data_IF_646801044007
#
_entry.id   IF_646801044007
#
_cell.length_a   1.000
_cell.length_b   1.000
_cell.length_c   1.000
_cell.angle_alpha   90.00
_cell.angle_beta   90.00
_cell.angle_gamma   90.00
#
_symmetry.space_group_name_H-M   'P 1'
#
loop_
_entity.id
_entity.type
_entity.pdbx_description
1 polymer ?
#
# COMPACT_ATOMS: atom_id res chain seq x y z
N UNK A 1 -17.56 -33.35 -3.73
CA UNK A 1 -16.47 -32.69 -4.16
C UNK A 1 -15.65 -33.58 -3.32
N UNK A 2 -14.26 -34.40 -3.90
CA UNK A 2 -13.42 -34.86 -2.86
C UNK A 2 -12.33 -33.69 -3.06
N UNK A 3 -11.22 -33.54 -2.35
CA UNK A 3 -9.83 -33.06 -2.22
C UNK A 3 -9.33 -33.55 -3.64
N UNK A 4 -9.31 -35.02 -4.13
CA UNK A 4 -8.78 -35.51 -5.38
C UNK A 4 -9.47 -34.51 -6.50
N UNK A 5 -10.72 -34.19 -6.30
CA UNK A 5 -11.45 -33.66 -7.47
C UNK A 5 -10.50 -31.69 -7.89
N UNK A 6 -10.48 -31.19 -6.29
CA UNK A 6 -10.01 -29.96 -6.62
C UNK A 6 -8.84 -30.11 -6.93
N UNK A 7 -7.74 -31.03 -6.85
CA UNK A 7 -6.69 -30.64 -6.78
C UNK A 7 -6.17 -30.82 -8.79
N UNK A 8 -7.24 -31.71 -9.29
CA UNK A 8 -7.24 -32.11 -10.42
C UNK A 8 -7.66 -30.65 -11.15
N UNK A 9 -8.60 -30.16 -10.96
CA UNK A 9 -8.75 -28.97 -11.29
C UNK A 9 -7.98 -27.43 -11.39
N UNK A 10 -6.79 -27.42 -10.37
CA UNK A 10 -6.09 -26.53 -9.90
C UNK A 10 -4.84 -26.71 -10.91
N UNK A 11 -4.83 -27.94 -11.41
CA UNK A 11 -3.65 -28.44 -12.35
C UNK A 11 -3.64 -28.21 -13.27
N UNK A 12 -4.76 -28.16 -14.10
CA UNK A 12 -5.42 -27.82 -15.18
C UNK A 12 -5.99 -26.36 -15.48
N UNK A 13 -5.98 -25.76 -14.65
CA UNK A 13 -6.23 -24.36 -15.03
C UNK A 13 -5.01 -23.60 -15.60
N UNK A 14 -4.80 -22.86 -16.57
CA UNK A 14 -3.96 -22.06 -16.92
C UNK A 14 -3.72 -20.71 -16.43
N UNK A 15 -4.54 -19.93 -15.74
CA UNK A 15 -4.52 -18.62 -15.05
C UNK A 15 -3.65 -19.65 -13.57
N UNK A 16 -3.55 -20.49 -13.44
CA UNK A 16 -2.52 -21.12 -12.09
C UNK A 16 -1.34 -21.51 -12.31
N UNK A 17 -0.91 -21.71 -13.44
CA UNK A 17 0.40 -22.09 -13.91
C UNK A 17 1.12 -21.29 -13.56
N UNK A 18 1.01 -19.91 -13.65
CA UNK A 18 2.05 -18.63 -13.31
C UNK A 18 2.22 -18.75 -11.74
N UNK A 19 1.46 -18.72 -10.61
CA UNK A 19 1.51 -19.50 -9.38
C UNK A 19 2.40 -20.24 -8.21
N UNK A 20 2.98 -21.23 -9.37
CA UNK A 20 3.10 -22.42 -9.07
C UNK A 20 4.80 -22.13 -8.06
N UNK A 21 5.47 -21.43 -8.73
CA UNK A 21 6.71 -21.11 -8.00
C UNK A 21 6.67 -19.95 -7.11
N UNK A 22 5.31 -19.37 -6.76
CA UNK A 22 5.22 -18.22 -5.88
C UNK A 22 5.75 -18.74 -4.21
N UNK A 23 6.72 -19.07 -3.60
CA UNK A 23 7.23 -19.33 -2.00
C UNK A 23 6.36 -17.84 -0.98
N UNK A 24 5.13 -18.73 -1.38
CA UNK A 24 3.98 -17.72 -0.21
C UNK A 24 4.65 -18.14 1.50
N UNK A 25 5.51 -18.80 1.26
CA UNK A 25 5.83 -18.93 2.84
C UNK A 25 6.91 -17.22 3.33
N UNK A 26 7.68 -16.70 2.14
CA UNK A 26 8.38 -15.59 1.98
C UNK A 26 7.06 -14.32 2.44
N UNK A 27 5.74 -14.65 2.40
CA UNK A 27 5.10 -13.63 1.99
C UNK A 27 5.39 -12.74 3.69
N UNK A 28 5.63 -11.14 3.51
CA UNK A 28 5.22 -10.43 4.78
C UNK A 28 4.02 -9.93 5.12
N UNK A 29 3.38 -10.00 6.05
CA UNK A 29 1.72 -9.20 6.33
C UNK A 29 2.49 -8.09 6.60
N UNK A 30 1.89 -6.74 5.57
CA UNK A 30 2.40 -5.58 6.10
C UNK A 30 0.71 -5.13 6.71
N UNK A 31 0.42 -5.14 7.74
CA UNK A 31 -0.49 -4.15 8.73
C UNK A 31 -0.53 -2.53 7.48
N UNK A 32 -1.54 -2.72 7.46
CA UNK A 32 -1.62 -1.35 6.64
C UNK A 32 -1.66 -0.22 8.26
N UNK A 33 -0.92 0.79 8.34
CA UNK A 33 -0.95 1.77 9.32
C UNK A 33 -2.35 2.77 9.22
N UNK A 34 -3.01 2.01 10.45
CA UNK A 34 -4.56 3.05 10.93
C UNK A 34 -4.47 4.42 10.86
N UNK A 35 -4.81 5.45 9.65
CA UNK A 35 -4.65 6.77 9.18
C UNK A 35 -5.29 7.25 10.21
N UNK A 36 -4.96 8.75 11.41
CA UNK A 36 -6.25 9.25 12.11
C UNK A 36 -6.85 10.32 11.11
N UNK A 37 -7.94 10.55 11.12
CA UNK A 37 -8.57 11.57 10.90
C UNK A 37 -8.08 12.48 11.62
N UNK A 38 -8.09 13.68 11.05
CA UNK A 38 -7.19 15.09 11.99
C UNK A 38 -8.31 16.26 10.93
N UNK A 39 -8.34 17.11 11.71
CA UNK A 39 -8.88 19.03 11.04
C UNK A 39 -7.87 19.28 11.34
N UNK A 40 -7.04 19.95 9.92
CA UNK A 40 -6.33 20.58 10.05
C UNK A 40 -6.23 22.00 9.11
N UNK A 41 -5.77 23.45 9.08
CA UNK A 41 -5.63 24.15 8.42
C UNK A 41 -4.51 24.12 7.25
N UNK A 42 -4.19 24.20 6.05
CA UNK A 42 -2.86 24.16 5.04
C UNK A 42 -3.67 25.11 4.20
N UNK A 43 -2.16 25.98 3.97
CA UNK A 43 -2.54 27.02 3.01
C UNK A 43 -3.48 26.70 1.99
N UNK A 44 -3.88 27.42 0.82
CA UNK A 44 -4.47 27.44 -0.13
C UNK A 44 -3.46 27.16 -1.45
N UNK A 45 -2.64 27.42 -1.50
CA UNK A 45 -1.66 27.50 -2.59
C UNK A 45 -0.86 26.15 -2.57
N UNK A 46 -0.66 25.29 -1.17
CA UNK A 46 -0.57 24.29 -1.03
C UNK A 46 -1.20 22.93 -1.05
N UNK A 47 -2.68 23.59 -0.91
CA UNK A 47 -3.91 22.62 -0.86
C UNK A 47 -3.94 22.43 -2.88
N UNK A 48 -4.03 23.23 -3.71
CA UNK A 48 -3.98 23.81 -4.57
C UNK A 48 -2.58 22.98 -5.82
N UNK A 49 -1.59 23.33 -5.37
CA UNK A 49 -0.73 22.14 -5.62
C UNK A 49 -0.86 20.60 -5.92
N UNK A 50 -1.02 20.05 -4.38
CA UNK A 50 -1.65 19.22 -4.60
C UNK A 50 -3.09 18.08 -5.12
N UNK A 51 -4.16 19.27 -5.46
CA UNK A 51 -5.27 18.71 -5.69
C UNK A 51 -4.83 18.82 -7.36
N UNK A 52 -4.27 19.62 -8.02
CA UNK A 52 -3.50 20.07 -9.68
C UNK A 52 -2.72 17.86 -9.66
N UNK A 53 -2.35 17.42 -8.95
CA UNK A 53 -1.84 16.12 -9.32
C UNK A 53 -2.66 15.22 -9.52
N UNK A 54 -4.00 15.50 -9.15
CA UNK A 54 -5.10 14.91 -9.37
C UNK A 54 -5.59 13.79 -8.29
N UNK A 55 -6.34 12.87 -8.36
CA UNK A 55 -7.10 11.94 -7.45
C UNK A 55 -5.50 10.87 -6.66
N UNK A 56 -6.08 11.00 -5.44
CA UNK A 56 -5.15 10.76 -4.42
C UNK A 56 -4.07 11.62 -3.53
N UNK A 57 -4.06 12.91 -4.17
CA UNK A 57 -3.54 13.71 -3.66
C UNK A 57 -3.66 13.59 -1.81
N UNK A 58 -4.39 13.76 -1.16
CA UNK A 58 -4.21 13.47 0.17
C UNK A 58 -3.30 12.12 0.50
N UNK A 59 -3.08 11.11 -0.27
CA UNK A 59 -1.92 10.33 -0.13
C UNK A 59 -0.67 10.86 -0.34
N UNK A 60 -0.70 11.70 -1.85
CA UNK A 60 0.70 12.32 -1.80
C UNK A 60 1.54 13.59 -0.72
N UNK A 61 0.48 14.41 -0.29
CA UNK A 61 0.69 15.02 0.68
C UNK A 61 0.79 13.99 2.16
N UNK A 62 0.17 13.47 2.78
CA UNK A 62 0.71 12.60 3.59
C UNK A 62 1.89 11.88 3.46
N UNK A 63 2.27 11.38 2.37
CA UNK A 63 3.83 10.89 2.20
C UNK A 63 5.20 11.97 2.08
N UNK A 64 4.92 12.91 2.10
CA UNK A 64 5.49 14.40 2.03
C UNK A 64 5.95 14.68 3.39
N UNK A 65 4.90 14.48 4.61
CA UNK A 65 4.67 14.54 5.80
C UNK A 65 5.54 13.23 6.44
N UNK A 66 4.92 12.35 6.00
CA UNK A 66 5.81 11.14 6.37
C UNK A 66 7.33 11.11 5.86
N UNK A 67 7.84 11.47 4.87
CA UNK A 67 9.39 12.09 5.13
C UNK A 67 9.53 13.13 5.29
N UNK A 68 9.01 14.48 5.76
CA UNK A 68 9.65 15.56 6.74
C UNK A 68 9.87 14.77 8.31
N UNK A 69 9.13 14.15 8.69
CA UNK A 69 9.14 13.82 9.48
C UNK A 69 10.51 12.88 10.19
N UNK A 70 10.25 11.75 9.20
CA UNK A 70 11.73 11.03 9.52
C UNK A 70 13.12 11.33 9.11
N UNK A 71 13.25 12.55 8.50
CA UNK A 71 14.46 13.08 8.40
C UNK A 71 14.25 14.23 9.27
N UNK A 72 13.43 14.49 10.06
CA UNK A 72 13.74 14.98 11.68
C UNK A 72 13.55 14.02 12.26
N UNK A 73 13.43 13.01 12.45
CA UNK A 73 13.94 11.81 13.81
C UNK A 73 15.46 11.40 13.50
N UNK A 74 15.55 11.66 12.33
CA UNK A 74 17.40 10.91 11.91
C UNK A 74 18.36 11.60 12.38
N UNK A 75 17.81 13.48 12.65
CA UNK A 75 18.93 14.86 13.23
C UNK A 75 18.64 14.34 14.30
N UNK A 76 19.99 14.05 15.11
CA UNK A 76 20.40 13.70 17.09
C UNK A 76 20.50 15.37 17.06
N UNK A 77 19.62 15.57 18.03
CA UNK A 77 19.65 17.03 18.76
C UNK A 77 21.00 17.45 19.48
#
# INVERSE_FOLDING_TARGET
MTDEDIDRATRNDPDWAGFEDIDWSKAQVVFPTAKTSISIRVDQDVVDFFKSTGKGYQTRMNAVLRHYVHEQKKRPG
#
